data_IF_371893530917
#
_entry.id   IF_371893530917
#
_cell.length_a   1.000
_cell.length_b   1.000
_cell.length_c   1.000
_cell.angle_alpha   90.00
_cell.angle_beta   90.00
_cell.angle_gamma   90.00
#
_symmetry.space_group_name_H-M   'P 1'
#
loop_
_entity.id
_entity.type
_entity.pdbx_description
1 polymer ?
#
# COMPACT_ATOMS: atom_id res chain seq x y z
N UNK A 1 32.58 29.95 19.79
CA UNK A 1 33.39 29.39 21.05
C UNK A 1 34.16 28.24 20.46
N UNK A 2 35.29 27.61 21.31
CA UNK A 2 36.16 26.51 20.44
C UNK A 2 35.59 25.07 20.74
N UNK A 3 35.97 24.52 19.18
CA UNK A 3 35.02 22.85 19.65
C UNK A 3 36.00 22.18 20.73
N UNK A 4 35.43 21.06 20.80
CA UNK A 4 35.84 20.05 21.94
C UNK A 4 37.43 19.65 21.62
N UNK A 5 37.81 19.06 20.29
CA UNK A 5 38.74 18.97 19.51
C UNK A 5 40.25 19.83 19.87
N UNK A 6 39.59 21.56 19.63
CA UNK A 6 40.47 22.42 20.00
C UNK A 6 41.01 22.45 21.43
N UNK A 7 39.96 22.52 22.56
CA UNK A 7 40.39 22.32 23.66
C UNK A 7 40.96 21.40 24.32
N UNK A 8 40.97 20.06 23.62
CA UNK A 8 41.65 19.15 23.80
C UNK A 8 43.10 18.87 23.35
N UNK A 9 43.27 19.58 22.31
CA UNK A 9 44.79 20.61 21.67
C UNK A 9 45.03 21.00 22.70
N UNK A 10 44.16 22.21 23.15
CA UNK A 10 45.07 23.19 23.79
C UNK A 10 45.68 22.54 25.42
N UNK A 11 44.88 21.24 25.90
CA UNK A 11 45.38 21.12 26.88
C UNK A 11 46.15 20.33 26.86
N UNK A 12 46.51 18.89 25.48
CA UNK A 12 47.17 18.39 25.26
C UNK A 12 48.56 19.30 25.31
N UNK A 13 48.42 19.90 24.46
CA UNK A 13 49.86 21.63 24.52
C UNK A 13 50.91 21.78 25.96
N UNK A 14 49.11 21.90 26.71
CA UNK A 14 49.60 22.35 27.93
C UNK A 14 50.02 21.50 28.99
N UNK A 15 49.46 20.62 29.17
CA UNK A 15 50.16 19.35 30.38
C UNK A 15 50.54 17.78 30.20
N UNK A 16 50.63 17.69 28.73
CA UNK A 16 51.66 16.86 27.72
C UNK A 16 53.09 17.30 27.08
N UNK A 17 52.96 18.03 26.58
CA UNK A 17 54.05 19.26 25.82
C UNK A 17 54.83 20.45 26.70
N UNK A 18 53.76 20.65 27.76
CA UNK A 18 54.44 21.37 28.43
C UNK A 18 54.77 23.17 28.51
N UNK A 19 53.84 23.25 27.16
CA UNK A 19 54.07 24.53 26.09
C UNK A 19 53.69 25.91 27.25
N UNK A 20 54.06 27.39 27.22
CA UNK A 20 53.28 27.80 27.73
C UNK A 20 52.41 28.45 27.16
N UNK A 21 51.30 29.44 27.92
CA UNK A 21 49.83 29.99 27.34
C UNK A 21 50.59 31.25 26.66
N UNK A 22 50.91 31.68 26.32
CA UNK A 22 51.46 32.47 24.87
C UNK A 22 51.61 31.64 23.99
N UNK A 23 52.78 30.68 23.84
CA UNK A 23 53.26 29.85 22.66
C UNK A 23 51.88 29.50 22.02
N UNK A 24 50.98 28.72 23.39
CA UNK A 24 49.90 27.97 22.94
C UNK A 24 48.31 28.52 22.01
N UNK A 25 48.40 30.09 22.61
CA UNK A 25 47.44 30.88 21.97
C UNK A 25 47.98 31.17 20.47
N UNK A 26 49.34 31.38 20.58
CA UNK A 26 50.06 31.12 19.21
C UNK A 26 50.03 30.10 17.97
N UNK A 27 50.06 29.43 18.59
CA UNK A 27 50.20 28.09 18.17
C UNK A 27 48.63 27.52 17.26
N UNK A 28 47.84 27.74 18.25
CA UNK A 28 46.04 27.64 18.50
C UNK A 28 45.85 28.13 17.54
N UNK A 29 46.35 29.75 17.20
CA UNK A 29 45.85 30.68 16.55
C UNK A 29 44.65 31.29 17.43
N UNK A 30 44.53 31.59 18.74
CA UNK A 30 43.43 31.88 19.90
C UNK A 30 43.90 33.14 20.67
N UNK A 31 42.60 33.64 20.91
CA UNK A 31 43.47 34.83 22.11
C UNK A 31 44.00 34.39 23.77
N UNK A 32 45.30 35.18 24.05
CA UNK A 32 45.83 34.86 25.22
C UNK A 32 44.81 34.08 26.45
N UNK A 33 43.68 34.64 26.84
CA UNK A 33 42.38 34.49 27.38
C UNK A 33 42.04 33.61 27.47
N UNK A 34 41.57 33.21 26.28
CA UNK A 34 40.88 31.59 25.96
C UNK A 34 41.98 30.36 25.78
N UNK A 35 43.66 30.79 25.48
CA UNK A 35 44.36 29.75 25.89
C UNK A 35 44.80 29.23 27.51
N UNK A 36 44.33 30.29 28.38
CA UNK A 36 44.73 30.40 29.75
C UNK A 36 43.53 29.83 30.18
N UNK A 37 42.21 30.60 30.22
CA UNK A 37 41.25 29.46 30.12
C UNK A 37 40.62 27.95 30.18
N UNK A 38 41.67 27.69 28.82
CA UNK A 38 41.08 26.13 28.44
C UNK A 38 42.37 25.12 28.80
N UNK A 39 43.71 25.91 29.43
CA UNK A 39 45.07 25.34 29.38
C UNK A 39 44.82 25.38 31.24
N UNK A 40 45.18 26.30 31.41
CA UNK A 40 44.95 25.81 33.31
C UNK A 40 44.07 25.64 34.23
N UNK A 41 42.70 25.79 33.31
CA UNK A 41 41.25 25.43 34.14
C UNK A 41 40.70 24.06 33.69
N UNK A 42 40.67 23.23 34.68
CA UNK A 42 39.83 22.01 34.35
C UNK A 42 38.53 22.23 33.83
N UNK A 43 37.92 22.93 33.24
CA UNK A 43 36.56 23.09 33.49
C UNK A 43 36.54 22.80 32.25
N UNK A 44 35.38 21.72 31.44
CA UNK A 44 34.63 21.92 30.35
C UNK A 44 33.61 23.14 29.97
N UNK A 45 33.80 23.13 28.80
CA UNK A 45 32.51 24.59 28.56
C UNK A 45 31.65 24.10 29.07
N UNK A 46 30.91 25.35 30.21
CA UNK A 46 29.40 24.97 30.64
C UNK A 46 28.37 24.97 29.37
N UNK A 47 27.95 23.78 29.62
CA UNK A 47 26.45 23.71 28.54
C UNK A 47 25.95 25.22 28.94
N UNK A 48 25.03 26.43 27.96
CA UNK A 48 24.58 27.16 28.19
C UNK A 48 22.98 26.71 28.36
N UNK A 49 22.93 26.57 29.45
CA UNK A 49 21.20 26.35 29.45
C UNK A 49 20.36 27.28 29.16
N UNK A 50 19.92 27.21 28.12
CA UNK A 50 19.31 28.28 27.46
C UNK A 50 17.85 27.98 28.38
N UNK A 51 17.41 29.21 29.26
CA UNK A 51 16.40 29.39 29.56
C UNK A 51 15.44 29.39 28.39
N UNK A 52 14.51 28.80 28.38
CA UNK A 52 13.39 28.59 27.56
C UNK A 52 12.02 29.61 27.66
N UNK A 53 11.82 31.18 26.90
CA UNK A 53 10.86 32.16 27.04
C UNK A 53 10.14 32.04 26.57
N UNK A 54 8.89 32.56 26.86
CA UNK A 54 7.56 33.11 26.41
C UNK A 54 6.13 32.54 27.11
N UNK A 55 5.31 32.55 26.73
CA UNK A 55 3.93 32.38 26.84
C UNK A 55 3.91 30.96 27.51
N UNK A 56 4.49 29.61 27.10
CA UNK A 56 4.37 28.89 27.39
C UNK A 56 5.13 28.29 29.02
N UNK A 57 6.36 28.90 29.10
CA UNK A 57 7.03 28.73 30.05
C UNK A 57 7.12 29.75 31.04
N UNK A 58 7.17 30.73 30.85
CA UNK A 58 6.86 31.88 31.63
C UNK A 58 5.61 32.60 32.46
N UNK A 59 4.82 32.06 32.18
CA UNK A 59 2.80 32.28 31.71
C UNK A 59 2.45 30.78 32.49
N UNK A 60 3.24 29.43 32.39
CA UNK A 60 2.81 28.33 33.07
C UNK A 60 1.99 27.80 32.01
N UNK A 61 1.25 28.09 31.46
CA UNK A 61 0.58 27.57 30.11
C UNK A 61 0.91 26.14 29.40
N UNK A 62 2.12 26.03 29.68
CA UNK A 62 2.76 24.85 29.20
C UNK A 62 2.82 23.31 30.45
N UNK A 63 2.51 23.89 31.87
CA UNK A 63 2.48 23.15 32.37
C UNK A 63 1.01 22.33 32.31
N UNK A 64 0.07 23.46 32.04
CA UNK A 64 -1.63 22.50 31.76
C UNK A 64 -1.78 21.73 30.69
N UNK A 65 -0.53 21.97 29.50
CA UNK A 65 -0.41 21.41 28.38
C UNK A 65 0.03 19.81 28.54
N UNK A 66 0.73 20.12 29.68
CA UNK A 66 1.70 18.73 30.00
C UNK A 66 0.67 17.84 30.88
N UNK A 67 0.05 18.43 31.83
CA UNK A 67 -1.10 17.73 32.25
C UNK A 67 -2.01 17.05 31.58
N UNK A 68 -2.40 17.64 30.54
CA UNK A 68 -3.35 17.20 29.63
C UNK A 68 -3.22 16.35 28.94
N UNK A 69 -1.24 15.88 28.51
CA UNK A 69 -1.15 15.32 27.65
C UNK A 69 -0.77 14.25 28.26
N UNK A 70 -0.31 13.87 29.61
CA UNK A 70 0.13 12.55 30.19
C UNK A 70 -1.74 12.22 30.52
N UNK A 71 -2.44 12.72 30.80
CA UNK A 71 -3.71 12.00 30.92
C UNK A 71 -4.27 11.46 29.68
N UNK A 72 -3.78 12.35 28.52
CA UNK A 72 -4.59 11.63 27.10
C UNK A 72 -3.45 10.36 26.98
N UNK A 73 -2.17 10.41 26.96
CA UNK A 73 -1.65 9.23 27.25
C UNK A 73 -2.00 7.49 27.86
N UNK A 74 -2.72 7.90 28.84
CA UNK A 74 -3.52 6.90 29.44
C UNK A 74 -5.17 6.23 28.87
N UNK A 75 -5.01 7.04 27.49
CA UNK A 75 -6.66 6.93 26.85
C UNK A 75 -6.14 5.94 25.69
N UNK A 76 -6.99 5.40 25.64
CA UNK A 76 -6.94 4.80 23.38
C UNK A 76 -6.42 5.99 23.00
N UNK A 77 -5.97 5.91 21.74
CA UNK A 77 -5.75 6.96 20.59
C UNK A 77 -6.77 8.07 19.96
N UNK A 78 -8.23 7.06 19.93
CA UNK A 78 -9.35 7.51 19.28
C UNK A 78 -9.80 8.67 20.19
N UNK A 79 -9.63 8.29 21.99
CA UNK A 79 -9.94 9.60 22.73
C UNK A 79 -9.05 10.45 23.46
N UNK A 80 -8.02 10.73 22.35
CA UNK A 80 -6.93 12.10 22.79
C UNK A 80 -7.46 12.58 22.28
N UNK A 81 -7.51 13.89 22.84
CA UNK A 81 -7.69 15.67 22.16
C UNK A 81 -6.96 15.52 21.07
N UNK A 82 -7.30 15.85 20.45
CA UNK A 82 -6.55 16.82 19.25
C UNK A 82 -5.66 18.39 19.45
N UNK A 83 -4.61 18.52 18.88
CA UNK A 83 -3.61 20.11 19.26
C UNK A 83 -4.82 21.05 19.00
N UNK A 84 -5.35 20.47 17.62
CA UNK A 84 -6.66 21.75 17.49
C UNK A 84 -7.77 22.02 19.22
N UNK A 85 -8.04 20.82 19.38
CA UNK A 85 -8.90 20.91 20.35
C UNK A 85 -8.23 21.48 21.82
N UNK A 86 -7.02 21.12 21.80
CA UNK A 86 -5.78 21.63 23.03
C UNK A 86 -6.27 23.40 23.04
N UNK A 87 -5.63 23.46 21.98
CA UNK A 87 -5.77 25.16 21.89
C UNK A 87 -7.01 26.30 22.37
N UNK A 88 -8.06 25.25 21.59
CA UNK A 88 -9.73 25.57 21.39
C UNK A 88 -9.92 25.71 23.29
N UNK A 89 -9.71 25.05 23.99
CA UNK A 89 -9.44 24.87 25.50
C UNK A 89 -8.68 25.50 26.08
N UNK A 90 -7.26 25.70 25.96
CA UNK A 90 -6.46 26.99 26.32
C UNK A 90 -7.23 28.53 26.17
N UNK A 91 -7.67 28.64 24.67
CA UNK A 91 -8.06 29.98 24.39
C UNK A 91 -9.76 30.31 25.52
N UNK A 92 -10.36 29.43 25.69
CA UNK A 92 -11.51 29.34 26.95
C UNK A 92 -11.40 29.78 28.38
N UNK A 93 -9.82 29.30 28.37
CA UNK A 93 -9.40 29.87 29.55
C UNK A 93 -7.93 31.23 29.43
N UNK A 94 -8.46 31.81 28.52
CA UNK A 94 -7.69 33.12 28.44
C UNK A 94 -6.43 33.10 28.13
N UNK A 95 -6.23 32.00 27.18
CA UNK A 95 -4.43 32.03 26.18
C UNK A 95 -4.86 32.61 24.90
N UNK A 96 -3.66 33.81 24.90
CA UNK A 96 -3.72 34.86 23.83
C UNK A 96 -2.74 34.26 22.85
N UNK A 97 -2.27 32.75 23.10
CA UNK A 97 -1.25 32.71 22.07
C UNK A 97 -1.79 32.08 20.59
N UNK A 98 -0.43 31.94 19.77
CA UNK A 98 -0.97 31.14 18.55
C UNK A 98 -1.11 29.81 18.60
N UNK A 99 -2.11 29.01 17.99
CA UNK A 99 -1.75 27.38 17.23
C UNK A 99 -0.57 27.43 17.49
N UNK A 100 0.32 27.70 16.52
CA UNK A 100 1.45 27.24 16.25
C UNK A 100 2.31 26.85 17.36
N UNK A 101 1.97 28.08 18.60
CA UNK A 101 3.06 28.26 19.46
C UNK A 101 3.00 27.28 20.62
N UNK A 102 1.46 26.55 20.63
CA UNK A 102 1.22 25.05 21.60
C UNK A 102 1.66 23.75 20.92
N UNK A 103 1.43 24.03 19.09
CA UNK A 103 1.68 22.30 18.57
C UNK A 103 3.76 22.54 18.52
N UNK A 104 4.66 23.64 18.93
CA UNK A 104 5.53 23.69 18.87
C UNK A 104 6.11 23.08 20.28
N UNK A 105 5.49 23.46 20.91
CA UNK A 105 5.68 22.85 22.82
C UNK A 105 5.11 22.09 22.76
N UNK A 106 4.40 21.24 22.15
CA UNK A 106 3.91 19.45 22.34
C UNK A 106 4.62 19.03 21.07
N UNK A 107 5.54 19.26 20.21
CA UNK A 107 6.33 18.95 19.99
C UNK A 107 7.69 18.39 20.72
N UNK A 108 8.28 19.34 20.76
CA UNK A 108 9.05 19.58 21.99
C UNK A 108 8.99 19.01 22.97
N UNK A 109 7.82 18.44 23.72
CA UNK A 109 7.89 17.95 24.91
C UNK A 109 7.78 16.34 24.64
N UNK A 110 6.96 15.87 23.08
CA UNK A 110 6.82 14.78 22.94
C UNK A 110 8.59 14.32 22.29
N UNK A 111 9.07 15.13 21.89
CA UNK A 111 10.54 14.69 21.23
C UNK A 111 11.86 14.83 22.68
N UNK A 112 11.26 15.05 23.94
CA UNK A 112 11.82 14.87 25.48
C UNK A 112 11.32 13.91 25.52
N UNK A 113 10.10 13.30 25.50
CA UNK A 113 9.57 11.93 26.35
C UNK A 113 9.98 10.88 25.42
N UNK A 114 9.93 10.79 24.35
CA UNK A 114 10.56 9.96 23.34
C UNK A 114 11.97 9.47 23.61
N UNK A 115 12.88 10.54 23.99
CA UNK A 115 13.92 10.58 24.55
C UNK A 115 14.59 9.80 25.77
N UNK A 116 13.60 9.67 26.45
CA UNK A 116 13.26 8.95 28.13
C UNK A 116 12.93 7.79 27.97
N UNK A 117 11.67 7.53 26.89
CA UNK A 117 11.19 5.89 26.64
C UNK A 117 11.90 5.37 25.45
N UNK A 118 13.07 5.97 24.89
CA UNK A 118 14.05 5.14 23.83
C UNK A 118 15.12 4.67 24.33
N UNK A 119 14.52 3.53 25.41
CA UNK A 119 14.97 2.16 25.72
C UNK A 119 15.37 1.30 24.57
N UNK A 120 16.60 2.01 24.45
CA UNK A 120 16.84 0.82 22.73
C UNK A 120 16.24 0.17 22.40
N UNK A 121 15.25 -0.20 21.31
CA UNK A 121 14.89 -1.26 20.76
C UNK A 121 15.48 -2.28 20.21
N UNK A 122 16.10 -3.53 21.25
CA UNK A 122 16.68 -4.49 20.47
C UNK A 122 16.66 -4.93 19.54
N UNK A 123 17.01 -4.60 18.04
CA UNK A 123 16.43 -5.13 16.80
C UNK A 123 16.70 -6.41 16.67
N UNK A 124 15.06 -7.10 16.59
CA UNK A 124 15.07 -8.60 16.69
C UNK A 124 15.74 -9.64 15.48
N UNK A 125 16.35 -10.65 15.85
CA UNK A 125 17.51 -11.41 14.89
C UNK A 125 16.57 -12.02 14.57
N UNK A 126 16.68 -11.80 13.23
CA UNK A 126 15.94 -13.18 12.34
C UNK A 126 16.28 -14.22 11.89
N UNK A 127 16.20 -15.73 12.46
CA UNK A 127 17.41 -16.74 11.58
C UNK A 127 16.41 -16.90 10.33
N UNK A 128 17.91 -17.96 9.60
CA UNK A 128 17.16 -18.50 7.90
C UNK A 128 16.49 -18.79 8.47
N UNK A 129 15.50 -18.87 7.10
CA UNK A 129 14.07 -20.13 6.97
C UNK A 129 12.95 -19.45 7.92
N UNK A 130 12.95 -18.64 8.51
CA UNK A 130 11.77 -17.73 9.26
C UNK A 130 11.08 -16.76 7.89
N UNK A 131 10.00 -16.90 7.94
CA UNK A 131 9.27 -16.07 7.27
C UNK A 131 8.20 -15.09 7.77
N UNK A 132 7.74 -14.00 7.36
CA UNK A 132 6.73 -13.11 7.46
C UNK A 132 5.46 -13.09 7.06
N UNK A 133 4.38 -12.80 7.16
CA UNK A 133 3.11 -13.14 6.00
C UNK A 133 1.99 -12.16 6.76
N UNK A 134 1.41 -11.54 5.69
CA UNK A 134 0.56 -10.19 5.99
C UNK A 134 -0.14 -10.46 4.45
N UNK A 135 -1.45 -9.92 4.78
CA UNK A 135 -2.54 -9.46 3.41
C UNK A 135 -1.93 -7.88 3.44
N UNK A 136 -2.38 -7.13 2.02
CA UNK A 136 -2.21 -6.40 1.58
C UNK A 136 -2.94 -5.76 0.59
N UNK A 137 -4.17 -4.98 0.59
CA UNK A 137 -5.12 -4.60 -0.46
C UNK A 137 -4.39 -3.34 -1.27
N UNK A 138 -4.61 -3.50 -2.88
CA UNK A 138 -4.44 -3.44 -3.63
C UNK A 138 -5.50 -2.87 -4.79
N UNK A 139 -4.71 -2.17 -5.53
CA UNK A 139 -6.14 -2.12 -6.57
C UNK A 139 -5.67 -2.65 -8.46
N UNK A 140 -6.11 -3.14 -9.24
CA UNK A 140 -5.68 -3.29 -10.59
C UNK A 140 -7.09 -2.47 -11.41
N UNK A 141 -6.54 -2.91 -12.96
CA UNK A 141 -7.37 -2.23 -13.67
C UNK A 141 -7.43 -3.57 -14.71
N UNK A 142 -8.82 -4.06 -14.75
CA UNK A 142 -9.03 -4.93 -15.61
C UNK A 142 -10.13 -4.68 -16.46
N UNK A 143 -10.33 -4.91 -18.08
CA UNK A 143 -10.84 -4.29 -18.82
C UNK A 143 -11.69 -2.84 -18.50
N UNK A 144 -11.36 -1.80 -18.09
CA UNK A 144 -11.19 -0.87 -18.02
C UNK A 144 -12.12 -0.30 -17.03
N UNK A 145 -12.48 -1.37 -15.61
CA UNK A 145 -12.93 -1.16 -14.59
C UNK A 145 -11.62 -1.47 -13.22
N UNK A 146 -11.78 -1.13 -12.41
CA UNK A 146 -11.09 -1.14 -10.75
C UNK A 146 -11.44 -2.60 -10.31
N UNK A 147 -10.75 -3.77 -10.06
CA UNK A 147 -11.08 -5.05 -9.57
C UNK A 147 -9.95 -4.84 -8.20
N UNK A 148 -10.64 -5.11 -6.95
CA UNK A 148 -9.62 -4.84 -5.62
C UNK A 148 -8.92 -6.22 -5.69
N UNK A 149 -7.44 -6.41 -5.16
CA UNK A 149 -6.65 -7.25 -5.42
C UNK A 149 -6.12 -7.74 -3.78
N UNK A 150 -6.28 -8.58 -3.23
CA UNK A 150 -5.95 -8.94 -1.91
C UNK A 150 -4.68 -9.50 -2.25
N UNK A 151 -3.79 -8.83 -1.93
CA UNK A 151 -2.05 -9.11 -2.25
C UNK A 151 -1.63 -10.01 -1.08
N UNK A 152 -1.49 -11.39 -0.97
CA UNK A 152 -0.28 -11.96 0.24
C UNK A 152 0.55 -12.09 -0.01
N UNK A 153 1.45 -11.45 1.02
CA UNK A 153 2.95 -11.00 0.60
C UNK A 153 3.72 -12.12 1.43
N UNK A 154 4.62 -12.30 1.37
CA UNK A 154 5.36 -13.42 2.06
C UNK A 154 6.91 -12.62 2.29
N UNK A 155 7.67 -12.83 3.23
CA UNK A 155 8.90 -12.33 3.33
C UNK A 155 10.00 -12.85 4.16
N UNK A 156 11.19 -13.11 3.99
CA UNK A 156 11.76 -13.34 4.43
C UNK A 156 13.43 -12.20 5.25
N UNK A 157 12.93 -12.34 6.51
CA UNK A 157 13.86 -10.95 6.66
C UNK A 157 15.61 -11.33 6.93
N UNK A 158 15.69 -12.56 7.15
CA UNK A 158 17.31 -12.44 6.98
C UNK A 158 17.69 -12.28 5.96
N UNK A 159 17.22 -12.72 4.87
CA UNK A 159 17.57 -12.35 3.05
C UNK A 159 17.00 -10.62 2.83
N UNK A 160 16.00 -10.34 3.21
CA UNK A 160 14.74 -9.44 3.26
C UNK A 160 14.47 -9.52 1.63
N UNK A 161 14.33 -10.87 1.11
CA UNK A 161 13.54 -11.46 0.20
C UNK A 161 11.85 -11.31 0.31
N UNK A 162 11.45 -11.05 -0.83
CA UNK A 162 9.68 -11.14 -0.79
C UNK A 162 9.09 -11.79 -1.77
N UNK A 163 7.99 -12.54 -1.29
CA UNK A 163 7.07 -13.27 -2.61
C UNK A 163 5.89 -12.52 -2.44
N UNK A 164 5.09 -12.22 -3.47
CA UNK A 164 3.39 -11.79 -3.44
C UNK A 164 2.77 -12.56 -4.29
N UNK A 165 1.60 -13.26 -3.93
CA UNK A 165 0.35 -13.54 -5.07
C UNK A 165 -0.99 -12.62 -4.54
N UNK A 166 -1.67 -12.10 -5.84
CA UNK A 166 -2.34 -11.24 -5.79
C UNK A 166 -3.50 -12.85 -5.63
N UNK A 167 -4.93 -12.14 -4.64
CA UNK A 167 -6.09 -13.04 -4.34
C UNK A 167 -6.99 -12.46 -4.64
N UNK A 168 -8.14 -12.54 -5.10
CA UNK A 168 -9.46 -12.00 -4.89
C UNK A 168 -10.41 -11.74 -3.57
N UNK A 169 -9.80 -12.68 -2.76
CA UNK A 169 -10.31 -12.01 -1.27
C UNK A 169 -9.45 -12.35 0.03
N UNK A 170 -9.42 -12.63 1.36
CA UNK A 170 -8.95 -13.48 2.25
C UNK A 170 -9.56 -14.61 3.31
N UNK A 171 -10.29 -14.66 2.53
CA UNK A 171 -10.58 -15.80 3.05
C UNK A 171 -10.03 -17.13 3.20
N UNK A 172 -10.39 -18.52 3.75
CA UNK A 172 -9.35 -19.66 3.83
C UNK A 172 -8.98 -20.22 2.79
N UNK A 173 -9.33 -19.84 1.78
CA UNK A 173 -9.02 -21.01 0.05
C UNK A 173 -8.31 -20.05 -0.45
N UNK A 174 -8.38 -18.66 -0.21
CA UNK A 174 -7.16 -17.72 -0.79
C UNK A 174 -6.44 -17.60 0.19
N UNK A 175 -6.11 -17.83 1.29
CA UNK A 175 -4.97 -17.59 2.28
C UNK A 175 -4.19 -19.03 2.04
N UNK A 176 -4.93 -19.90 2.02
CA UNK A 176 -4.02 -21.19 2.11
C UNK A 176 -3.80 -22.31 0.41
N UNK A 177 -4.77 -21.43 -0.32
CA UNK A 177 -3.98 -21.75 -1.60
C UNK A 177 -2.95 -20.59 -2.16
N UNK A 178 -3.51 -19.04 -1.56
CA UNK A 178 -2.18 -17.95 -2.12
C UNK A 178 -0.62 -18.60 -1.44
N UNK A 179 -0.81 -19.24 -0.12
CA UNK A 179 0.11 -19.79 0.69
C UNK A 179 1.22 -21.04 -0.29
N UNK A 180 0.50 -21.87 -0.79
CA UNK A 180 1.07 -22.98 -1.64
C UNK A 180 1.87 -22.46 -2.91
N UNK A 181 0.64 -21.32 -3.37
CA UNK A 181 2.00 -21.08 -4.52
C UNK A 181 3.11 -20.33 -4.17
N UNK A 182 2.72 -19.55 -2.99
CA UNK A 182 4.15 -18.87 -2.53
C UNK A 182 5.48 -19.58 -1.85
N UNK A 183 5.43 -20.82 -1.56
CA UNK A 183 6.35 -21.74 -1.06
C UNK A 183 6.47 -22.49 -2.75
N UNK A 184 5.83 -22.14 -3.49
CA UNK A 184 6.08 -23.00 -4.96
C UNK A 184 7.35 -21.74 -5.38
N UNK A 185 6.77 -20.12 -5.65
CA UNK A 185 7.74 -19.43 -5.82
C UNK A 185 9.06 -19.31 -5.42
N UNK A 186 9.10 -19.69 -3.66
CA UNK A 186 10.02 -19.99 -2.79
C UNK A 186 11.27 -20.70 -2.90
N UNK A 187 10.49 -22.20 -3.66
CA UNK A 187 11.36 -23.31 -4.01
C UNK A 187 11.44 -24.05 -2.67
N UNK A 188 10.43 -24.26 -1.76
CA UNK A 188 10.96 -24.71 -0.69
C UNK A 188 9.33 -24.05 0.27
N UNK A 189 9.55 -24.68 1.45
CA UNK A 189 8.50 -24.18 2.43
C UNK A 189 9.10 -23.70 3.89
N UNK A 190 9.08 -22.51 3.80
CA UNK A 190 9.69 -21.95 5.21
C UNK A 190 9.64 -22.68 6.95
N UNK A 191 10.66 -22.98 7.53
CA UNK A 191 10.67 -23.84 9.24
C UNK A 191 9.92 -22.98 10.19
N UNK A 192 9.49 -22.02 10.19
CA UNK A 192 8.64 -20.91 10.64
C UNK A 192 7.97 -19.63 9.73
N UNK A 193 7.36 -19.38 10.24
CA UNK A 193 5.86 -18.38 9.63
C UNK A 193 5.48 -17.68 10.81
N UNK A 194 5.72 -16.05 10.57
CA UNK A 194 5.03 -15.48 11.88
C UNK A 194 3.82 -14.90 11.26
N UNK A 195 2.39 -14.87 11.68
CA UNK A 195 1.50 -13.80 11.40
C UNK A 195 0.99 -13.47 12.11
N UNK A 196 -0.25 -12.53 11.60
CA UNK A 196 -0.79 -11.65 12.82
C UNK A 196 -1.80 -12.26 13.05
N UNK A 197 -3.24 -11.76 13.97
CA UNK A 197 -4.48 -11.85 13.71
C UNK A 197 -5.05 -11.76 12.65
N UNK A 198 -4.56 -13.31 11.40
CA UNK A 198 -4.80 -13.21 10.75
C UNK A 198 -6.44 -13.66 10.50
N UNK A 199 -7.33 -13.56 10.61
CA UNK A 199 -8.95 -14.68 10.39
C UNK A 199 -8.63 -15.95 9.95
N UNK A 200 -8.33 -16.28 9.24
CA UNK A 200 -8.63 -17.87 8.26
C UNK A 200 -7.27 -18.56 9.07
N UNK A 201 -6.48 -17.52 9.63
CA UNK A 201 -5.72 -18.68 9.70
C UNK A 201 -5.73 -18.82 12.15
N UNK A 202 -6.33 -17.71 12.47
CA UNK A 202 -6.57 -17.41 13.88
C UNK A 202 -7.93 -17.78 14.36
N UNK A 203 -8.10 -18.91 15.05
CA UNK A 203 -9.73 -18.87 16.03
C UNK A 203 -9.87 -17.81 17.26
N UNK A 204 -8.52 -18.03 18.27
CA UNK A 204 -8.79 -17.39 19.04
C UNK A 204 -7.14 -15.99 19.38
N UNK A 205 -7.65 -15.26 19.48
CA UNK A 205 -6.42 -14.12 19.75
C UNK A 205 -5.47 -14.36 21.04
N UNK A 206 -4.18 -14.48 20.70
CA UNK A 206 -3.35 -14.43 22.00
C UNK A 206 -4.20 -13.31 23.21
N UNK A 207 -4.16 -13.63 24.58
CA UNK A 207 -4.64 -13.00 25.44
C UNK A 207 -3.69 -12.91 26.46
N UNK A 208 -2.67 -12.36 26.73
CA UNK A 208 -1.73 -12.38 27.96
C UNK A 208 -0.36 -13.58 27.90
N UNK A 209 -0.59 -14.62 28.52
CA UNK A 209 -0.17 -16.04 29.12
C UNK A 209 -0.50 -16.82 27.99
N UNK A 210 -1.69 -16.25 27.75
CA UNK A 210 -2.72 -17.59 26.70
C UNK A 210 -1.90 -17.86 25.20
N UNK A 211 -1.78 -18.80 24.96
CA UNK A 211 -1.59 -19.00 23.14
C UNK A 211 -2.40 -18.94 22.34
N UNK A 212 -2.11 -18.25 20.60
CA UNK A 212 -3.41 -18.04 19.45
C UNK A 212 -3.95 -19.28 19.73
N UNK A 213 -5.57 -19.87 19.36
CA UNK A 213 -5.91 -21.08 19.28
C UNK A 213 -5.78 -20.78 17.64
N UNK A 214 -5.17 -21.75 16.60
CA UNK A 214 -5.08 -21.86 15.26
C UNK A 214 -6.66 -22.38 14.77
N UNK A 215 -7.19 -21.95 13.50
CA UNK A 215 -7.74 -22.84 12.99
C UNK A 215 -7.71 -23.86 12.75
N UNK A 216 -8.52 -25.11 12.29
CA UNK A 216 -8.53 -26.40 12.46
C UNK A 216 -7.69 -26.82 10.82
N UNK A 217 -8.19 -26.08 9.77
CA UNK A 217 -7.78 -26.33 8.13
C UNK A 217 -6.71 -25.55 8.57
N UNK A 218 -6.24 -24.41 9.59
CA UNK A 218 -4.68 -24.22 9.10
C UNK A 218 -3.71 -25.21 9.67
N UNK A 219 -4.37 -25.59 11.03
CA UNK A 219 -3.70 -26.62 11.55
C UNK A 219 -3.11 -27.82 10.71
N UNK A 220 -3.92 -28.05 9.95
CA UNK A 220 -3.97 -29.36 9.07
C UNK A 220 -2.61 -29.26 7.72
N UNK A 221 -3.21 -28.15 7.50
CA UNK A 221 -2.11 -27.27 6.29
C UNK A 221 -0.98 -27.41 6.76
N UNK A 222 -0.57 -26.41 8.07
CA UNK A 222 0.76 -26.50 8.41
C UNK A 222 1.62 -27.95 8.98
N UNK A 223 0.78 -29.02 9.39
CA UNK A 223 1.23 -30.15 9.76
C UNK A 223 1.32 -30.93 8.32
N UNK A 224 0.84 -30.60 7.35
CA UNK A 224 0.89 -31.26 6.19
C UNK A 224 2.28 -30.78 5.77
N UNK A 225 2.75 -29.63 5.36
CA UNK A 225 3.89 -29.26 5.06
C UNK A 225 5.36 -28.76 5.90
N UNK A 226 4.77 -29.04 7.51
CA UNK A 226 5.61 -29.39 8.47
C UNK A 226 6.39 -28.28 8.79
N UNK A 227 6.03 -26.72 8.96
CA UNK A 227 6.04 -25.45 9.40
C UNK A 227 5.91 -25.11 10.71
N UNK A 228 6.63 -24.38 11.43
CA UNK A 228 5.53 -23.61 12.47
C UNK A 228 5.43 -22.89 12.38
N UNK A 229 4.29 -22.35 13.35
CA UNK A 229 3.46 -20.86 13.29
C UNK A 229 3.83 -20.63 14.73
N UNK A 230 3.75 -18.69 14.48
CA UNK A 230 4.14 -18.13 15.44
C UNK A 230 2.91 -16.87 15.06
N UNK A 231 2.24 -17.00 16.17
CA UNK A 231 1.57 -15.47 16.38
C UNK A 231 1.78 -14.42 16.75
N UNK A 232 1.99 -13.64 15.95
CA UNK A 232 2.35 -12.08 16.96
C UNK A 232 1.58 -11.69 18.00
N UNK A 233 2.32 -10.84 19.31
CA UNK A 233 1.42 -10.19 20.05
C UNK A 233 0.30 -9.01 19.48
N UNK A 234 -1.00 -8.69 20.09
CA UNK A 234 -1.25 -7.46 19.61
C UNK A 234 -0.77 -6.49 20.35
N UNK A 235 -0.97 -5.75 19.68
CA UNK A 235 -0.35 -4.06 19.65
C UNK A 235 1.19 -4.34 19.36
N UNK A 236 2.23 -5.19 18.98
CA UNK A 236 4.05 -4.84 18.97
C UNK A 236 3.96 -4.90 17.17
N UNK A 237 3.94 -3.96 16.57
CA UNK A 237 4.45 -3.87 15.28
C UNK A 237 5.25 -3.96 15.23
N UNK A 238 6.08 -3.95 16.00
CA UNK A 238 7.58 -4.20 16.12
C UNK A 238 8.69 -5.77 15.63
N UNK A 239 7.40 -6.90 15.67
CA UNK A 239 7.30 -8.32 15.48
C UNK A 239 7.49 -8.23 13.72
N UNK A 240 6.72 -7.25 13.42
CA UNK A 240 6.23 -7.68 11.98
C UNK A 240 6.40 -6.72 10.78
N UNK A 241 7.86 -5.60 11.88
CA UNK A 241 8.02 -4.48 10.78
C UNK A 241 8.75 -5.05 9.27
N UNK A 242 8.76 -6.26 9.24
CA UNK A 242 9.95 -6.52 7.56
C UNK A 242 8.77 -6.54 6.28
N UNK A 243 7.43 -7.75 7.15
CA UNK A 243 6.66 -7.81 5.76
C UNK A 243 5.57 -6.35 5.62
N UNK A 244 5.04 -5.64 6.63
CA UNK A 244 4.66 -4.17 6.48
C UNK A 244 4.79 -3.56 6.02
N UNK A 245 6.76 -2.83 6.06
CA UNK A 245 7.90 -2.42 4.98
C UNK A 245 7.48 -3.42 3.24
N UNK A 246 7.82 -4.22 3.19
CA UNK A 246 7.53 -4.85 1.84
C UNK A 246 6.17 -5.09 1.17
N UNK A 247 5.05 -5.20 2.00
CA UNK A 247 3.58 -4.45 1.38
C UNK A 247 3.52 -3.33 1.05
N UNK A 248 4.18 -2.50 1.91
CA UNK A 248 4.46 -1.10 1.69
C UNK A 248 5.52 -0.69 0.19
N UNK A 249 6.50 -1.51 0.15
CA UNK A 249 7.26 -1.00 -0.92
C UNK A 249 6.33 -1.60 -2.25
N UNK A 250 5.86 -2.89 -1.99
CA UNK A 250 4.92 -3.10 -3.51
C UNK A 250 4.00 -1.99 -3.94
N UNK A 251 3.04 -1.48 -2.38
CA UNK A 251 2.28 -0.63 -2.64
C UNK A 251 2.69 0.80 -3.69
N UNK A 252 3.89 0.99 -3.30
CA UNK A 252 4.20 2.16 -3.55
C UNK A 252 5.26 2.36 -4.64
N UNK A 253 5.85 1.13 -5.37
CA UNK A 253 6.57 0.89 -6.67
C UNK A 253 5.81 0.44 -7.64
N UNK A 254 5.17 -0.56 -7.33
CA UNK A 254 4.01 -1.13 -7.91
C UNK A 254 2.96 -1.12 -8.25
N UNK A 255 2.28 -0.76 -7.36
CA UNK A 255 0.87 -0.20 -7.40
C UNK A 255 0.68 0.77 -7.23
N UNK A 256 1.06 1.87 -7.06
CA UNK A 256 1.04 3.49 -6.91
C UNK A 256 0.32 4.29 -8.05
N UNK A 257 0.73 3.39 -9.21
CA UNK A 257 -0.30 3.55 -10.37
C UNK A 257 -0.74 2.10 -10.66
N UNK A 258 -2.21 2.21 -10.56
CA UNK A 258 -2.97 0.45 -10.42
C UNK A 258 -2.74 0.00 -11.88
N UNK A 259 -2.00 -1.45 -11.91
CA UNK A 259 -1.70 -2.49 -12.87
C UNK A 259 -2.14 -2.28 -13.99
N UNK A 260 -2.73 -2.54 -15.37
CA UNK A 260 -3.57 -2.78 -16.18
C UNK A 260 -3.12 -4.23 -16.31
N UNK A 261 -4.30 -5.01 -15.80
CA UNK A 261 -3.97 -6.74 -16.49
C UNK A 261 -4.91 -7.16 -16.90
N UNK A 262 -4.67 -8.67 -17.69
CA UNK A 262 -5.44 -9.59 -18.22
C UNK A 262 -6.62 -10.03 -17.31
N UNK A 263 -5.72 -11.03 -16.16
CA UNK A 263 -6.20 -11.54 -15.46
C UNK A 263 -4.92 -11.84 -13.92
N UNK A 264 -5.23 -12.39 -12.73
CA UNK A 264 -4.94 -12.60 -11.45
C UNK A 264 -3.37 -13.74 -11.93
N UNK A 265 -3.36 -14.34 -13.07
CA UNK A 265 -2.30 -14.63 -13.33
C UNK A 265 -1.53 -14.15 -14.22
N UNK A 266 -1.31 -13.16 -15.04
CA UNK A 266 -0.94 -11.83 -15.33
C UNK A 266 -0.54 -10.87 -14.39
N UNK A 267 -0.80 -10.64 -13.66
CA UNK A 267 -1.06 -9.44 -12.36
C UNK A 267 0.50 -11.05 -11.17
N UNK A 268 0.25 -12.10 -11.36
CA UNK A 268 1.40 -12.81 -10.28
C UNK A 268 2.43 -12.71 -11.36
N UNK A 269 2.68 -12.93 -12.73
CA UNK A 269 4.21 -12.85 -13.38
C UNK A 269 4.44 -11.57 -13.34
N UNK A 270 3.82 -10.38 -13.72
CA UNK A 270 4.20 -9.08 -13.27
C UNK A 270 5.10 -8.74 -11.59
N UNK A 271 4.25 -9.18 -11.13
CA UNK A 271 4.96 -9.64 -9.19
C UNK A 271 5.90 -10.19 -9.46
N UNK A 272 5.90 -11.36 -9.64
CA UNK A 272 7.00 -12.34 -9.37
C UNK A 272 8.33 -11.57 -10.14
N UNK A 273 8.34 -10.97 -11.66
CA UNK A 273 9.41 -10.27 -12.02
C UNK A 273 10.13 -9.09 -11.12
N UNK A 274 9.04 -8.12 -11.00
CA UNK A 274 9.35 -7.06 -10.06
C UNK A 274 9.59 -7.46 -8.86
N UNK A 275 9.50 -8.26 -7.87
CA UNK A 275 10.33 -8.60 -6.82
C UNK A 275 11.52 -9.60 -7.13
N UNK A 276 11.08 -10.36 -8.07
CA UNK A 276 12.99 -10.55 -8.72
C UNK A 276 14.00 -9.77 -8.93
N UNK A 277 13.28 -8.70 -9.41
CA UNK A 277 14.24 -7.36 -10.11
C UNK A 277 14.90 -6.82 -8.90
N UNK A 278 13.92 -6.78 -7.41
CA UNK A 278 13.88 -6.17 -6.09
C UNK A 278 15.44 -7.02 -5.75
N UNK A 279 15.62 -7.99 -5.80
CA UNK A 279 16.96 -8.93 -5.41
C UNK A 279 18.00 -8.48 -5.94
N UNK A 280 17.95 -8.10 -7.10
CA UNK A 280 19.47 -7.36 -7.76
C UNK A 280 20.09 -5.97 -6.56
N UNK A 281 19.24 -5.74 -6.00
CA UNK A 281 19.52 -4.44 -5.04
C UNK A 281 20.71 -4.60 -3.81
N UNK A 282 21.50 -4.43 -3.04
CA UNK A 282 22.27 -4.56 -1.49
C UNK A 282 20.86 -4.66 -0.60
N UNK A 283 21.57 -5.39 0.06
CA UNK A 283 21.01 -5.45 1.84
C UNK A 283 20.80 -3.84 2.72
N UNK A 284 20.23 -3.98 2.82
CA UNK A 284 20.40 -2.54 3.66
C UNK A 284 20.70 -2.55 4.89
N UNK A 285 21.25 -3.90 5.53
CA UNK A 285 22.54 -3.58 6.95
C UNK A 285 23.51 -4.47 6.01
N UNK A 286 23.74 -5.49 5.45
CA UNK A 286 24.63 -6.08 4.94
C UNK A 286 25.00 -5.66 3.56
N UNK A 287 27.10 -5.86 3.36
CA UNK A 287 26.71 -5.36 1.76
C UNK A 287 26.54 -6.10 0.77
N UNK A 288 26.35 -7.21 0.79
CA UNK A 288 25.97 -8.57 0.03
C UNK A 288 24.37 -7.97 -0.51
N UNK A 289 24.25 -8.64 -1.75
CA UNK A 289 23.35 -8.79 -2.64
C UNK A 289 21.95 -9.42 -2.01
N UNK A 290 20.60 -8.92 -2.28
CA UNK A 290 19.54 -9.75 -1.54
C UNK A 290 19.85 -10.93 -2.56
N UNK A 291 19.92 -10.92 -3.37
CA UNK A 291 20.27 -12.45 -4.23
C UNK A 291 20.83 -13.63 -3.52
N UNK A 292 22.18 -13.12 -3.31
CA UNK A 292 23.05 -13.81 -2.79
C UNK A 292 22.74 -14.70 -1.43
N UNK A 293 22.13 -13.43 -0.49
CA UNK A 293 21.36 -13.89 0.38
C UNK A 293 20.82 -15.27 0.72
N UNK A 294 19.48 -14.74 -0.38
CA UNK A 294 18.18 -15.84 -0.85
C UNK A 294 18.76 -17.22 -1.34
N UNK A 295 19.80 -16.79 -1.84
CA UNK A 295 20.46 -18.43 -2.26
C UNK A 295 21.06 -19.15 -1.44
N UNK A 296 20.96 -18.72 -0.40
CA UNK A 296 21.94 -19.34 0.82
C UNK A 296 20.56 -19.20 1.87
N UNK A 297 19.91 -18.29 2.08
CA UNK A 297 18.49 -19.16 2.79
C UNK A 297 17.79 -20.19 2.32
N UNK A 298 17.37 -19.85 0.73
CA UNK A 298 16.87 -21.07 0.53
C UNK A 298 17.03 -22.57 0.56
N UNK A 299 18.47 -22.69 0.85
CA UNK A 299 19.01 -24.37 1.11
C UNK A 299 18.67 -24.65 2.78
N UNK A 300 18.24 -23.81 3.17
CA UNK A 300 17.58 -24.05 5.00
C UNK A 300 15.57 -24.06 4.76
N UNK A 301 15.31 -24.32 3.69
CA UNK A 301 13.92 -24.36 3.67
C UNK A 301 13.37 -25.52 3.41
N UNK A 302 12.43 -26.04 3.98
CA UNK A 302 12.01 -27.54 3.81
C UNK A 302 11.38 -28.03 2.66
N UNK A 303 11.95 -28.79 1.68
CA UNK A 303 11.67 -29.81 1.08
C UNK A 303 10.04 -29.69 0.46
N UNK A 304 9.45 -29.26 -0.41
CA UNK A 304 8.28 -28.79 -1.52
C UNK A 304 7.62 -30.72 -1.26
N UNK A 305 6.89 -30.85 -0.60
CA UNK A 305 5.90 -32.29 -0.94
C UNK A 305 5.40 -32.04 -2.31
N UNK A 306 5.98 -33.56 -2.96
CA UNK A 306 5.25 -33.89 -4.57
C UNK A 306 4.11 -33.26 -4.56
N UNK A 307 2.98 -33.66 -3.64
CA UNK A 307 1.48 -33.43 -3.77
C UNK A 307 1.38 -32.66 -3.35
N UNK A 308 0.64 -31.60 -3.52
CA UNK A 308 -0.13 -30.29 -2.97
C UNK A 308 -0.95 -30.78 -2.16
N UNK A 309 -1.43 -30.23 -0.98
CA UNK A 309 -2.52 -29.97 0.14
C UNK A 309 -3.84 -29.48 -0.93
N UNK A 310 -4.72 -30.26 -0.53
CA UNK A 310 -6.04 -29.77 -1.21
C UNK A 310 -6.61 -29.22 0.02
N UNK A 311 -6.69 -28.23 -1.39
CA UNK A 311 -7.16 -26.24 -0.68
C UNK A 311 -8.97 -26.47 -0.87
N UNK A 312 -10.01 -26.63 -0.18
CA UNK A 312 -11.02 -26.33 -0.53
C UNK A 312 -11.86 -26.48 0.85
N UNK A 313 -13.07 -26.17 0.47
CA UNK A 313 -14.20 -25.98 1.72
C UNK A 313 -15.42 -26.85 0.95
N UNK A 314 -15.93 -27.95 1.99
CA UNK A 314 -17.00 -28.87 1.50
C UNK A 314 -18.39 -28.35 2.78
N UNK A 315 -19.54 -27.92 2.48
CA UNK A 315 -20.45 -27.34 3.14
C UNK A 315 -21.90 -28.34 2.37
N UNK A 316 -23.05 -28.79 2.91
CA UNK A 316 -24.34 -28.85 2.84
C UNK A 316 -25.26 -27.37 2.39
N UNK A 317 -26.21 -27.41 1.26
CA UNK A 317 -26.55 -26.63 1.39
C UNK A 317 -27.81 -26.75 1.36
N UNK A 318 -27.99 -25.94 2.04
CA UNK A 318 -29.76 -25.33 2.05
C UNK A 318 -30.97 -24.33 1.23
N UNK A 319 -31.42 -24.96 0.46
CA UNK A 319 -32.54 -24.18 -0.61
C UNK A 319 -33.73 -23.32 -0.22
N UNK A 320 -33.53 -22.05 -0.83
CA UNK A 320 -34.69 -21.75 -0.71
C UNK A 320 -35.65 -21.73 -1.20
N UNK A 321 -37.36 -21.31 -1.77
CA UNK A 321 -38.08 -21.61 -2.50
C UNK A 321 -38.25 -21.24 -3.87
N UNK A 322 -37.09 -20.81 -4.32
CA UNK A 322 -36.14 -20.43 -6.08
C UNK A 322 -35.38 -21.64 -5.90
N UNK A 323 -34.77 -22.55 -5.29
CA UNK A 323 -33.80 -22.51 -6.08
C UNK A 323 -32.63 -22.32 -5.76
N UNK A 324 -32.37 -21.87 -4.67
CA UNK A 324 -31.40 -20.91 -4.64
C UNK A 324 -30.71 -20.82 -3.73
N UNK A 325 -29.48 -20.89 -3.10
CA UNK A 325 -28.65 -20.92 -1.90
C UNK A 325 -27.61 -19.74 -1.83
N UNK A 326 -27.22 -19.31 -1.01
CA UNK A 326 -26.33 -17.91 -0.48
C UNK A 326 -24.96 -18.47 -0.70
N UNK A 327 -23.66 -17.58 -1.49
CA UNK A 327 -22.38 -18.03 -1.55
C UNK A 327 -22.04 -16.73 -1.68
N UNK A 328 -21.00 -16.48 -0.68
CA UNK A 328 -20.34 -14.97 -0.84
C UNK A 328 -21.41 -13.67 -0.98
N UNK A 329 -22.13 -13.70 0.15
CA UNK A 329 -23.50 -12.75 -0.15
C UNK A 329 -24.66 -12.98 -1.50
N UNK A 330 -24.29 -13.56 -2.47
CA UNK A 330 -24.78 -13.51 -3.57
C UNK A 330 -25.51 -15.08 -3.40
N UNK A 331 -27.12 -14.82 -4.59
CA UNK A 331 -27.90 -15.85 -4.18
C UNK A 331 -27.28 -16.67 -5.60
N UNK A 332 -27.22 -17.95 -5.52
CA UNK A 332 -27.02 -19.08 -6.80
C UNK A 332 -28.09 -19.67 -6.91
N UNK A 333 -28.62 -19.68 -7.91
CA UNK A 333 -29.58 -20.56 -8.20
C UNK A 333 -29.21 -21.77 -9.00
N UNK A 334 -29.75 -23.22 -8.59
CA UNK A 334 -29.17 -24.30 -8.87
C UNK A 334 -30.25 -25.03 -9.75
N UNK A 335 -30.16 -25.29 -11.12
CA UNK A 335 -31.41 -26.20 -11.96
C UNK A 335 -31.87 -27.10 -11.00
N UNK A 336 -33.17 -27.82 -11.32
CA UNK A 336 -33.03 -29.41 -10.61
C UNK A 336 -32.58 -29.26 -8.73
N UNK A 337 -32.43 -28.52 -8.49
CA UNK A 337 -32.10 -28.40 -6.93
C UNK A 337 -33.10 -29.72 -5.78
N UNK A 338 -34.21 -29.51 -6.36
CA UNK A 338 -35.53 -30.34 -5.53
C UNK A 338 -35.74 -31.40 -5.79
N UNK A 339 -34.60 -31.94 -6.44
CA UNK A 339 -34.89 -33.39 -7.34
C UNK A 339 -34.00 -34.61 -6.65
N UNK A 340 -33.35 -33.48 -5.93
CA UNK A 340 -32.26 -34.06 -4.69
C UNK A 340 -32.36 -33.88 -3.21
N UNK A 341 -32.24 -34.99 -2.30
CA UNK A 341 -32.20 -34.71 -0.70
C UNK A 341 -31.37 -34.03 -0.52
N UNK A 342 -30.06 -34.06 -1.17
CA UNK A 342 -29.07 -33.13 -0.25
C UNK A 342 -28.34 -32.84 -1.44
N UNK A 343 -27.75 -31.69 -1.61
CA UNK A 343 -26.56 -31.33 -1.88
C UNK A 343 -25.50 -30.99 -1.33
N UNK A 344 -23.82 -30.85 -2.16
CA UNK A 344 -22.74 -30.20 -1.57
C UNK A 344 -22.59 -28.81 -2.30
N UNK A 345 -21.76 -27.84 -1.65
CA UNK A 345 -21.11 -27.00 -2.16
C UNK A 345 -19.53 -26.87 -1.79
N UNK A 346 -18.84 -27.31 -3.16
CA UNK A 346 -17.39 -27.54 -2.98
C UNK A 346 -16.84 -25.81 -3.12
N UNK A 347 -15.89 -25.00 -2.48
CA UNK A 347 -15.61 -23.76 -2.88
C UNK A 347 -14.02 -23.54 -2.60
N UNK A 348 -13.54 -23.33 -3.88
CA UNK A 348 -12.30 -23.07 -4.00
C UNK A 348 -11.84 -21.42 -4.17
N UNK A 349 -10.45 -21.28 -4.38
CA UNK A 349 -9.99 -19.50 -4.32
C UNK A 349 -11.08 -18.90 -4.98
N UNK A 350 -10.82 -19.59 -6.42
CA UNK A 350 -11.45 -18.90 -7.77
C UNK A 350 -13.24 -18.90 -8.19
N UNK A 351 -13.47 -20.85 -7.66
CA UNK A 351 -14.99 -21.13 -8.44
C UNK A 351 -15.03 -22.20 -7.28
N UNK A 352 -16.43 -22.31 -7.73
CA UNK A 352 -17.34 -23.29 -6.82
C UNK A 352 -18.02 -24.33 -7.90
N UNK A 353 -18.21 -25.52 -7.34
CA UNK A 353 -19.05 -26.57 -7.46
C UNK A 353 -19.84 -27.37 -6.53
N UNK A 354 -21.33 -27.38 -7.08
CA UNK A 354 -22.49 -28.06 -6.58
C UNK A 354 -22.53 -29.41 -7.02
N UNK A 355 -22.21 -30.31 -5.94
CA UNK A 355 -22.12 -31.83 -6.40
C UNK A 355 -23.67 -32.46 -5.91
N UNK A 356 -23.70 -33.64 -5.92
CA UNK A 356 -24.60 -34.50 -5.54
C UNK A 356 -23.87 -35.34 -4.24
N UNK A 357 -24.57 -36.17 -3.55
CA UNK A 357 -24.26 -37.50 -2.77
C UNK A 357 -23.16 -38.19 -3.38
N UNK A 358 -23.42 -38.43 -4.79
CA UNK A 358 -22.75 -39.64 -5.55
C UNK A 358 -21.24 -38.77 -6.57
N UNK A 359 -21.29 -37.57 -5.89
CA UNK A 359 -20.15 -36.73 -6.63
C UNK A 359 -20.38 -36.41 -7.94
N UNK A 360 -21.93 -36.31 -8.53
CA UNK A 360 -22.17 -35.59 -9.79
C UNK A 360 -22.26 -34.02 -9.58
N UNK A 361 -21.62 -33.76 -10.86
CA UNK A 361 -21.30 -31.80 -10.62
C UNK A 361 -22.86 -31.61 -11.24
N UNK A 362 -23.71 -30.95 -10.79
CA UNK A 362 -24.89 -30.07 -11.32
C UNK A 362 -24.11 -28.56 -11.77
N UNK A 363 -23.36 -27.80 -10.63
CA UNK A 363 -23.16 -26.44 -11.63
C UNK A 363 -21.44 -26.56 -11.45
N UNK A 364 -20.88 -25.69 -12.27
CA UNK A 364 -19.47 -25.17 -11.53
C UNK A 364 -19.52 -23.80 -12.33
N UNK A 365 -19.01 -22.84 -11.72
CA UNK A 365 -18.65 -21.45 -11.84
C UNK A 365 -17.55 -20.96 -11.34
N UNK A 366 -17.24 -19.36 -11.77
CA UNK A 366 -16.42 -18.57 -10.62
C UNK A 366 -16.78 -18.09 -9.67
N UNK A 367 -16.56 -18.11 -8.58
CA UNK A 367 -17.02 -17.33 -7.22
C UNK A 367 -17.66 -15.98 -7.21
N UNK A 368 -18.36 -15.64 -6.64
CA UNK A 368 -18.95 -14.26 -6.77
C UNK A 368 -18.15 -13.42 -6.74
N UNK A 369 -16.90 -13.31 -6.10
CA UNK A 369 -16.39 -11.96 -5.83
C UNK A 369 -15.14 -11.76 -6.90
N UNK A 370 -15.34 -12.88 -7.50
CA UNK A 370 -14.08 -12.57 -9.13
C UNK A 370 -14.69 -11.57 -9.68
N UNK A 371 -16.15 -11.76 -10.49
CA UNK A 371 -16.94 -10.72 -10.66
C UNK A 371 -17.24 -9.31 -10.36
N UNK A 372 -16.73 -9.00 -9.20
CA UNK A 372 -17.19 -7.52 -8.47
C UNK A 372 -15.83 -6.51 -9.13
N UNK A 373 -16.56 -5.60 -9.72
CA UNK A 373 -15.66 -5.04 -10.08
C UNK A 373 -16.28 -2.84 -9.81
N UNK A 374 -15.58 -2.13 -9.80
CA UNK A 374 -15.94 -0.59 -9.80
C UNK A 374 -15.51 0.34 -10.99
N UNK A 375 -16.33 1.59 -11.35
CA UNK A 375 -16.05 1.48 -12.76
C UNK A 375 -15.24 3.16 -12.38
N UNK A 376 -14.53 3.24 -13.23
CA UNK A 376 -13.47 4.46 -12.81
C UNK A 376 -14.56 5.64 -13.16
N UNK A 377 -14.59 6.59 -12.02
CA UNK A 377 -15.36 7.68 -12.03
C UNK A 377 -14.93 8.13 -13.48
N UNK A 378 -14.82 8.37 -14.21
CA UNK A 378 -14.60 9.33 -15.67
C UNK A 378 -15.60 10.42 -15.61
N UNK A 379 -16.77 10.68 -15.57
CA UNK A 379 -17.39 11.74 -15.55
C UNK A 379 -16.54 12.78 -14.57
N UNK A 380 -16.29 12.56 -13.21
CA UNK A 380 -15.82 13.30 -12.30
C UNK A 380 -13.83 13.87 -12.78
N UNK A 381 -13.99 12.73 -13.64
CA UNK A 381 -12.27 12.93 -14.13
C UNK A 381 -12.19 13.84 -14.98
N UNK A 382 -13.14 13.90 -16.03
CA UNK A 382 -13.44 14.76 -17.45
C UNK A 382 -13.49 15.95 -16.63
N UNK A 383 -14.58 16.02 -15.63
CA UNK A 383 -14.95 17.45 -15.24
C UNK A 383 -13.51 18.18 -14.28
N UNK A 384 -12.93 17.33 -13.85
CA UNK A 384 -11.71 18.37 -13.36
C UNK A 384 -10.61 18.36 -14.76
N UNK A 385 -10.37 17.52 -15.27
CA UNK A 385 -9.82 17.88 -16.84
C UNK A 385 -10.18 19.32 -17.26
N UNK A 386 -11.34 19.55 -17.64
CA UNK A 386 -12.03 20.76 -18.43
C UNK A 386 -11.93 21.78 -17.26
N UNK A 387 -11.81 21.68 -15.94
CA UNK A 387 -10.83 23.01 -15.84
C UNK A 387 -9.20 23.08 -15.52
N UNK A 388 -8.79 22.20 -16.12
CA UNK A 388 -7.23 22.04 -15.97
C UNK A 388 -6.92 21.16 -17.34
N UNK A 389 -7.03 21.25 -18.64
CA UNK A 389 -6.83 20.81 -19.36
C UNK A 389 -5.55 20.01 -19.80
N UNK A 390 -4.14 20.69 -19.68
CA UNK A 390 -2.65 20.42 -20.07
C UNK A 390 -2.52 19.12 -18.60
N UNK A 391 -3.16 18.87 -18.00
CA UNK A 391 -3.44 17.85 -17.21
C UNK A 391 -3.36 16.62 -17.55
N UNK A 392 -4.28 16.05 -18.78
CA UNK A 392 -4.45 15.15 -19.61
C UNK A 392 -3.13 14.22 -19.92
N UNK A 393 -2.18 14.94 -20.10
CA UNK A 393 -0.77 14.72 -20.88
C UNK A 393 -0.08 13.81 -19.33
N UNK A 394 -0.33 13.88 -18.13
CA UNK A 394 0.41 13.95 -17.05
C UNK A 394 -0.70 13.26 -15.82
N UNK A 395 -1.81 12.73 -16.00
CA UNK A 395 -2.83 12.88 -15.17
C UNK A 395 -2.77 11.13 -15.37
N UNK A 396 -2.81 10.23 -14.09
CA UNK A 396 -2.37 8.70 -13.34
C UNK A 396 -3.74 8.30 -14.18
N UNK A 397 -5.01 9.39 -14.54
CA UNK A 397 -6.06 8.27 -15.40
C UNK A 397 -5.82 8.44 -16.75
N UNK A 398 -5.00 8.62 -17.19
CA UNK A 398 -4.56 8.81 -18.82
C UNK A 398 -4.60 7.68 -19.29
N UNK A 399 -3.47 6.37 -19.06
CA UNK A 399 -3.22 5.01 -19.34
C UNK A 399 -4.28 4.58 -19.59
N UNK A 400 -5.10 4.95 -18.35
CA UNK A 400 -6.69 3.91 -18.75
C UNK A 400 -7.83 4.25 -19.47
N UNK A 401 -7.14 5.36 -20.44
CA UNK A 401 -8.22 5.71 -21.24
C UNK A 401 -8.24 4.50 -22.91
N UNK A 402 -9.40 4.42 -23.10
CA UNK A 402 -9.31 3.57 -24.37
C UNK A 402 -8.33 4.39 -25.22
N UNK A 403 -7.97 3.70 -26.09
CA UNK A 403 -6.81 4.12 -27.27
C UNK A 403 -7.36 5.57 -28.12
N UNK A 404 -8.22 4.94 -28.99
CA UNK A 404 -9.20 5.70 -29.74
C UNK A 404 -9.50 7.34 -28.93
N UNK A 405 -10.25 7.34 -27.86
CA UNK A 405 -10.51 8.39 -26.52
C UNK A 405 -9.12 9.31 -26.18
N UNK A 406 -8.51 8.81 -26.10
CA UNK A 406 -7.27 9.52 -25.56
C UNK A 406 -6.33 9.56 -26.96
N UNK A 407 -6.04 9.45 -27.87
CA UNK A 407 -5.57 10.00 -28.66
C UNK A 407 -6.72 11.67 -29.62
N UNK A 408 -8.06 10.79 -28.85
CA UNK A 408 -9.07 12.24 -29.49
C UNK A 408 -8.73 13.46 -28.29
N UNK A 409 -8.45 12.97 -26.99
CA UNK A 409 -8.05 14.06 -26.17
C UNK A 409 -6.95 14.41 -26.27
N UNK A 410 -6.09 13.89 -26.94
CA UNK A 410 -4.13 14.53 -26.65
C UNK A 410 -3.99 15.00 -28.22
N UNK A 411 -4.36 16.25 -28.20
CA UNK A 411 -4.24 17.41 -29.29
C UNK A 411 -3.74 18.62 -28.92
N UNK A 412 -2.99 19.29 -29.51
CA UNK A 412 -1.52 20.15 -28.78
C UNK A 412 -3.08 21.41 -28.32
N UNK A 413 -3.91 21.89 -29.56
CA UNK A 413 -5.17 23.37 -29.25
C UNK A 413 -5.78 22.85 -27.61
N UNK A 414 -5.59 24.07 -26.83
CA UNK A 414 -6.35 23.61 -25.15
C UNK A 414 -7.80 23.76 -26.23
N UNK A 415 -8.30 24.74 -26.52
CA UNK A 415 -9.27 24.99 -27.08
C UNK A 415 -10.19 23.94 -27.86
N UNK A 416 -9.59 22.96 -28.75
CA UNK A 416 -10.28 22.35 -29.27
C UNK A 416 -10.35 20.72 -28.19
N UNK A 417 -9.41 20.84 -27.29
CA UNK A 417 -9.18 19.67 -26.13
C UNK A 417 -10.52 20.12 -25.41
N UNK A 418 -10.56 21.02 -25.36
CA UNK A 418 -11.65 21.53 -24.29
C UNK A 418 -13.24 21.20 -24.39
N UNK A 419 -13.14 21.19 -26.04
CA UNK A 419 -13.92 20.87 -26.87
C UNK A 419 -14.47 19.54 -26.69
N UNK A 420 -13.49 19.02 -26.59
CA UNK A 420 -13.69 17.28 -27.16
C UNK A 420 -13.59 16.95 -25.75
N UNK A 421 -13.55 17.47 -24.53
CA UNK A 421 -13.71 16.95 -23.23
C UNK A 421 -15.02 16.99 -22.97
N UNK A 422 -15.89 18.28 -23.42
CA UNK A 422 -17.57 18.81 -22.85
C UNK A 422 -18.35 17.53 -23.81
N UNK A 423 -18.04 17.36 -25.11
CA UNK A 423 -18.37 16.31 -26.16
C UNK A 423 -18.75 15.15 -25.14
N UNK A 424 -17.42 14.75 -24.83
CA UNK A 424 -17.38 13.70 -23.76
C UNK A 424 -18.30 13.33 -22.77
N UNK A 425 -17.98 14.23 -21.78
CA UNK A 425 -18.80 14.49 -20.84
C UNK A 425 -20.69 14.58 -21.17
N UNK A 426 -21.10 15.04 -22.94
CA UNK A 426 -22.13 15.10 -22.70
C UNK A 426 -22.59 13.26 -22.90
N UNK A 427 -21.41 12.75 -23.52
CA UNK A 427 -21.90 11.07 -23.85
C UNK A 427 -22.15 10.46 -22.83
N UNK A 428 -21.21 10.71 -21.97
CA UNK A 428 -21.27 10.15 -20.81
C UNK A 428 -22.60 10.34 -19.44
N UNK A 429 -23.36 11.02 -20.12
CA UNK A 429 -24.79 11.09 -19.12
C UNK A 429 -25.79 10.22 -19.73
N UNK A 430 -25.43 9.51 -20.90
CA UNK A 430 -26.42 8.56 -21.63
C UNK A 430 -25.37 7.01 -21.92
N UNK A 431 -24.32 7.07 -22.29
CA UNK A 431 -23.37 6.41 -22.20
C UNK A 431 -22.03 5.57 -21.18
N UNK A 432 -21.67 4.78 -21.04
CA UNK A 432 -20.41 4.27 -20.18
C UNK A 432 -19.10 4.40 -21.14
N UNK A 433 -18.27 4.99 -20.62
CA UNK A 433 -16.72 4.81 -21.31
C UNK A 433 -16.55 3.61 -22.61
N UNK A 434 -17.01 2.57 -22.28
CA UNK A 434 -16.43 1.25 -22.72
C UNK A 434 -17.27 1.36 -24.28
N UNK A 435 -19.01 1.72 -23.93
CA UNK A 435 -19.80 1.85 -24.55
C UNK A 435 -19.42 3.09 -26.03
N UNK A 436 -18.74 4.26 -25.53
CA UNK A 436 -18.37 5.61 -25.96
C UNK A 436 -17.11 4.89 -27.30
N UNK A 437 -16.24 3.81 -26.83
CA UNK A 437 -14.89 3.65 -27.42
C UNK A 437 -15.60 2.44 -28.37
N UNK A 438 -16.18 1.61 -28.04
CA UNK A 438 -17.21 0.31 -29.52
C UNK A 438 -17.76 0.97 -30.66
N UNK A 439 -18.44 2.40 -30.16
CA UNK A 439 -19.47 3.13 -30.76
C UNK A 439 -18.56 4.60 -30.77
N UNK A 440 -17.74 4.49 -30.92
CA UNK A 440 -16.43 6.12 -31.05
C UNK A 440 -16.98 7.11 -32.48
N UNK A 441 -16.73 6.35 -33.78
CA UNK A 441 -17.09 6.93 -34.76
C UNK A 441 -18.89 7.62 -35.09
N UNK A 442 -19.46 6.66 -34.79
CA UNK A 442 -20.90 7.11 -34.81
C UNK A 442 -21.33 8.12 -33.30
N UNK A 443 -20.99 7.85 -32.40
CA UNK A 443 -21.44 8.98 -31.21
C UNK A 443 -20.85 9.80 -31.38
N UNK A 444 -19.56 10.04 -31.99
CA UNK A 444 -18.62 11.68 -32.14
C UNK A 444 -19.21 12.34 -33.25
N UNK A 445 -19.71 11.61 -34.55
CA UNK A 445 -19.63 12.04 -35.21
C UNK A 445 -21.26 12.89 -35.45
N UNK A 446 -22.13 11.88 -35.08
CA UNK A 446 -23.64 12.67 -34.34
C UNK A 446 -23.47 14.00 -33.89
N UNK A 447 -22.75 13.96 -32.84
CA UNK A 447 -22.89 15.17 -32.12
C UNK A 447 -21.62 16.51 -32.67
N UNK A 448 -20.94 16.18 -34.15
CA UNK A 448 -20.48 17.19 -34.87
C UNK A 448 -21.77 17.63 -35.46
N UNK A 449 -22.64 16.95 -36.41
CA UNK A 449 -22.80 17.18 -37.03
C UNK A 449 -24.36 18.69 -36.55
N UNK A 450 -24.70 18.31 -34.75
CA UNK A 450 -25.55 19.50 -34.33
C UNK A 450 -24.76 20.41 -33.87
N UNK A 451 -23.31 20.65 -34.67
CA UNK A 451 -22.84 22.10 -34.12
C UNK A 451 -22.91 22.77 -35.40
N UNK A 452 -22.88 23.93 -36.07
CA UNK A 452 -22.80 24.85 -37.08
C UNK A 452 -21.31 24.85 -36.93
N UNK A 453 -20.56 24.50 -38.44
CA UNK A 453 -19.24 24.89 -38.84
C UNK A 453 -18.88 26.40 -38.43
N UNK A 454 -18.44 26.87 -37.71
CA UNK A 454 -17.63 28.34 -37.66
C UNK A 454 -17.76 29.09 -39.19
N UNK A 455 -18.27 28.79 -40.31
CA UNK A 455 -18.04 29.07 -41.75
C UNK A 455 -19.31 28.43 -42.16
N UNK A 456 -20.34 28.17 -41.83
CA UNK A 456 -21.86 27.70 -42.24
C UNK A 456 -21.60 26.32 -43.41
N UNK A 457 -20.72 26.05 -43.09
CA UNK A 457 -20.70 24.75 -44.26
C UNK A 457 -20.95 23.11 -43.02
N UNK A 458 -21.92 22.85 -44.08
CA UNK A 458 -22.10 21.46 -43.45
C UNK A 458 -21.37 20.09 -44.07
N UNK A 459 -20.49 19.61 -43.56
CA UNK A 459 -20.28 18.30 -44.49
C UNK A 459 -20.51 17.35 -45.36
N UNK A 460 -22.49 17.40 -45.58
CA UNK A 460 -22.98 17.00 -46.79
C UNK A 460 -22.69 17.97 -47.67
N UNK A 461 -22.15 19.39 -47.62
CA UNK A 461 -21.83 19.90 -48.71
C UNK A 461 -20.48 20.11 -49.62
N UNK A 462 -19.71 18.64 -48.87
CA UNK A 462 -18.40 18.22 -49.54
C UNK A 462 -19.03 17.00 -49.82
N UNK A 463 -20.10 16.01 -49.85
CA UNK A 463 -20.18 15.00 -50.64
C UNK A 463 -20.73 14.88 -51.64
N UNK A 464 -21.01 16.35 -51.96
CA UNK A 464 -21.44 17.12 -53.47
C UNK A 464 -20.33 17.21 -54.30
N UNK A 465 -19.30 17.35 -54.08
CA UNK A 465 -17.83 17.31 -54.32
C UNK A 465 -17.20 16.65 -54.83
N UNK A 466 -18.09 14.91 -54.54
CA UNK A 466 -17.40 13.45 -54.72
C UNK A 466 -17.30 12.92 -56.05
N UNK A 467 -16.52 12.88 -56.90
CA UNK A 467 -16.66 12.98 -58.14
C UNK A 467 -17.16 11.91 -58.92
N UNK A 468 -18.16 11.35 -58.32
CA UNK A 468 -19.03 10.38 -58.43
C UNK A 468 -19.93 11.11 -59.87
N UNK A 469 -20.03 12.36 -59.49
CA UNK A 469 -21.24 12.81 -60.92
C UNK A 469 -20.60 13.07 -61.97
N UNK A 470 -19.60 12.73 -62.60
CA UNK A 470 -18.59 12.21 -63.87
C UNK A 470 -18.90 11.39 -64.81
N UNK A 471 -20.03 11.02 -64.89
CA UNK A 471 -20.90 10.39 -66.12
C UNK A 471 -20.62 10.99 -67.76
N UNK A 472 -19.30 10.39 -68.04
CA UNK A 472 -18.59 9.92 -69.12
C UNK A 472 -19.50 9.97 -70.46
N UNK A 473 -20.46 11.04 -70.91
CA UNK A 473 -20.71 10.20 -72.52
C UNK A 473 -19.90 10.10 -73.51
N UNK A 474 -20.17 8.91 -73.43
CA UNK A 474 -19.28 7.78 -74.75
C UNK A 474 -20.44 8.52 -75.97
N UNK A 475 -20.01 9.53 -76.21
CA UNK A 475 -19.78 9.75 -78.05
C UNK A 475 -19.11 8.64 -79.02
N UNK A 476 -19.35 7.35 -79.55
CA UNK A 476 -19.03 7.28 -80.73
C UNK A 476 -17.18 6.82 -81.04
#
# INVERSE_FOLDING_TARGET
>A
MLAMSEINCIKTLRNEKGLSISKIAETMNVNWRTAKKYGDDDQLPKEKKYIKKGMMYEEKWGEIVIDWLEEDLKLKKKLRRTNKKIVEDLKKMGFKGSYRTVCNFIQEWRATEDDEVSKGHERLQHPEGEAQLDFGVMEAVQDGEIVDVHLLVMTFPASNTGFAIPMPGENLECFLGGLQELFKQAGGVPISIRIDNLTPAVKKVRKGDTEAELTEAFRHFQNYYGFKVQVCNPSRGNEKGNVENKVGYVRYNFFSLPPVIKDFEDLTEQLKQQLKEDRDRPHYEKEELIEDLWQQEQKQLIKLQEESYPVFKQFPIKFNKYNEFKLDKHFIHVPRARNYVQLYCITYWDSFKVITNEGEILLSDARPYMKKRRFIPWKDILKDWLKKPRVIGHSRYTPYLPTRIKEYLTVPSLALRKQRLNELLTLLVTHDMKEIDQNFYELISKNSDDQEHPYGVKWTDYDALSPKGMEVSSHE
#
